data_IF_592344513333
#
_entry.id   IF_592344513333
#
_cell.length_a   1.000
_cell.length_b   1.000
_cell.length_c   1.000
_cell.angle_alpha   90.00
_cell.angle_beta   90.00
_cell.angle_gamma   90.00
#
_symmetry.space_group_name_H-M   'P 1'
#
loop_
_entity.id
_entity.type
_entity.pdbx_description
1 polymer ?
#
# COMPACT_ATOMS: atom_id res chain seq x y z
N UNK A 1 8.69 -8.84 -28.46
CA UNK A 1 8.57 -10.21 -26.69
C UNK A 1 7.47 -9.96 -26.73
N UNK A 2 6.32 -11.05 -26.55
CA UNK A 2 5.15 -10.91 -25.94
C UNK A 2 4.36 -10.39 -24.58
N UNK A 3 3.21 -10.11 -24.34
CA UNK A 3 3.07 -8.67 -23.37
C UNK A 3 2.96 -9.86 -21.93
N UNK A 4 3.22 -9.64 -20.77
CA UNK A 4 3.80 -9.89 -19.86
C UNK A 4 2.09 -10.93 -19.26
N UNK A 5 1.76 -11.71 -18.34
CA UNK A 5 0.98 -11.84 -17.24
C UNK A 5 0.71 -10.75 -16.57
N UNK A 6 -0.90 -10.71 -16.65
CA UNK A 6 -1.14 -10.02 -15.30
C UNK A 6 -0.19 -9.53 -13.98
N UNK A 7 0.13 -8.30 -13.85
CA UNK A 7 0.54 -7.66 -12.38
C UNK A 7 0.18 -6.68 -11.93
N UNK A 8 0.03 -6.43 -10.56
CA UNK A 8 -0.17 -5.31 -9.86
C UNK A 8 1.31 -4.60 -9.76
N UNK A 9 0.86 -3.45 -9.77
CA UNK A 9 2.15 -2.17 -9.35
C UNK A 9 1.68 -1.19 -8.12
N UNK A 10 2.39 -1.02 -7.14
CA UNK A 10 2.63 -0.46 -6.01
C UNK A 10 3.34 0.95 -6.11
N UNK A 11 2.93 2.14 -6.61
CA UNK A 11 3.86 3.25 -6.16
C UNK A 11 3.72 4.22 -5.34
N UNK A 12 4.75 3.80 -4.58
CA UNK A 12 4.52 4.84 -2.97
C UNK A 12 4.68 6.44 -3.77
N UNK A 13 5.04 6.87 -4.35
CA UNK A 13 5.05 8.48 -4.93
C UNK A 13 3.53 8.56 -5.18
N UNK A 14 3.01 7.84 -6.49
CA UNK A 14 1.51 8.04 -6.53
C UNK A 14 1.04 8.09 -5.37
N UNK A 15 0.94 6.97 -4.53
CA UNK A 15 0.19 6.93 -3.34
C UNK A 15 0.17 8.08 -2.26
N UNK A 16 1.24 8.41 -2.46
CA UNK A 16 1.56 9.57 -1.51
C UNK A 16 0.79 10.82 -2.42
N UNK A 17 0.58 11.24 -2.88
CA UNK A 17 0.11 12.45 -3.89
C UNK A 17 -1.49 12.09 -3.88
N UNK A 18 -2.24 10.92 -4.14
CA UNK A 18 -3.05 11.02 -4.16
C UNK A 18 -4.25 10.90 -2.84
N UNK A 19 -3.29 11.18 -1.54
CA UNK A 19 -3.67 10.72 -0.06
C UNK A 19 -3.84 11.79 0.39
N UNK A 20 -2.40 12.57 0.36
CA UNK A 20 -1.67 13.38 1.21
C UNK A 20 -1.64 14.35 0.36
N UNK A 21 -1.22 15.67 1.23
CA UNK A 21 -1.13 16.87 0.67
C UNK A 21 0.00 17.71 1.32
N UNK A 22 1.06 16.76 1.13
CA UNK A 22 2.59 17.50 1.47
C UNK A 22 2.97 18.09 0.72
N UNK A 23 4.50 19.04 1.55
CA UNK A 23 5.31 20.17 0.43
C UNK A 23 6.03 18.92 -0.69
N UNK A 24 6.51 17.73 0.06
CA UNK A 24 7.03 17.25 -1.29
C UNK A 24 6.65 15.47 -0.99
N UNK A 25 6.66 15.09 -2.26
CA UNK A 25 6.63 13.27 -1.80
C UNK A 25 7.96 13.01 -2.28
N UNK A 26 8.82 13.58 -2.42
CA UNK A 26 10.50 12.77 -2.28
C UNK A 26 10.62 11.60 -0.88
N UNK A 27 10.91 10.59 -1.21
CA UNK A 27 11.06 9.37 -0.51
C UNK A 27 12.02 10.29 0.95
N UNK A 28 13.03 10.70 1.19
CA UNK A 28 13.76 11.18 1.86
C UNK A 28 12.83 12.05 2.59
N UNK A 29 12.06 12.90 2.06
CA UNK A 29 10.79 14.06 2.93
C UNK A 29 9.86 13.41 3.53
N UNK A 30 9.53 12.61 2.92
CA UNK A 30 8.45 11.74 3.75
C UNK A 30 9.03 10.71 4.79
N UNK A 31 10.18 9.82 4.39
CA UNK A 31 10.76 8.95 5.81
C UNK A 31 11.14 10.37 6.50
N UNK A 32 12.15 11.48 6.80
CA UNK A 32 11.80 12.50 7.51
C UNK A 32 10.67 12.71 8.66
N UNK A 33 9.93 13.23 7.33
CA UNK A 33 7.97 13.21 8.04
C UNK A 33 7.76 11.64 9.50
N UNK A 34 7.64 11.09 8.48
CA UNK A 34 7.31 9.66 9.54
C UNK A 34 8.34 9.38 9.78
N UNK A 35 9.28 9.69 10.50
CA UNK A 35 10.71 9.72 11.55
C UNK A 35 10.68 8.01 11.22
N UNK A 36 11.28 7.61 9.78
CA UNK A 36 11.53 6.60 9.14
C UNK A 36 13.15 6.59 9.08
N UNK A 37 13.62 5.11 8.54
CA UNK A 37 15.17 4.89 8.61
C UNK A 37 15.37 6.42 7.37
N UNK A 38 16.30 6.70 7.67
CA UNK A 38 16.66 7.75 7.44
C UNK A 38 17.30 7.46 5.57
N UNK A 39 17.22 8.03 4.38
CA UNK A 39 18.04 7.91 3.11
C UNK A 39 19.49 8.36 3.50
N UNK A 40 20.25 7.49 3.30
CA UNK A 40 21.57 8.15 2.85
C UNK A 40 21.59 8.97 1.60
N UNK A 41 22.22 9.90 1.98
CA UNK A 41 22.59 10.94 1.01
C UNK A 41 23.84 10.83 -0.50
N UNK A 42 23.54 10.54 -1.40
CA UNK A 42 24.68 10.44 -2.35
C UNK A 42 24.94 11.73 -3.29
N UNK A 43 25.77 11.82 -4.16
CA UNK A 43 25.68 12.76 -4.96
C UNK A 43 26.46 12.04 -6.73
N UNK A 44 26.05 13.13 -7.39
CA UNK A 44 26.59 12.52 -8.84
C UNK A 44 28.21 11.68 -8.97
N UNK A 45 28.69 12.25 -8.01
CA UNK A 45 30.44 11.96 -8.03
C UNK A 45 30.53 10.58 -7.48
N UNK A 46 29.59 9.93 -6.67
CA UNK A 46 29.65 8.31 -6.62
C UNK A 46 29.63 7.69 -7.92
N UNK A 47 28.07 8.16 -9.10
CA UNK A 47 28.23 7.30 -9.96
C UNK A 47 29.30 7.23 -10.90
N UNK A 48 29.80 8.47 -11.17
CA UNK A 48 30.81 8.09 -12.31
C UNK A 48 32.00 7.18 -11.34
N UNK A 49 32.65 7.25 -10.46
CA UNK A 49 33.50 6.61 -9.88
C UNK A 49 33.03 5.03 -9.89
N UNK A 50 31.72 4.74 -9.76
CA UNK A 50 31.11 3.15 -10.35
C UNK A 50 31.40 2.75 -11.68
N UNK A 51 30.97 4.05 -12.43
CA UNK A 51 31.28 3.34 -13.72
C UNK A 51 32.95 3.09 -14.12
N UNK A 52 33.93 4.33 -13.28
CA UNK A 52 35.29 3.55 -13.47
C UNK A 52 35.70 2.50 -12.72
N UNK A 53 34.60 1.87 -12.41
CA UNK A 53 35.47 0.48 -11.36
C UNK A 53 35.78 0.83 -10.28
N UNK A 54 35.90 1.71 -9.43
CA UNK A 54 36.30 1.73 -8.34
C UNK A 54 35.77 1.00 -7.46
N UNK A 55 36.14 0.22 -7.18
CA UNK A 55 35.87 -0.90 -5.91
C UNK A 55 35.34 -0.51 -4.24
N UNK A 56 35.77 0.59 -4.32
CA UNK A 56 35.06 1.38 -3.02
C UNK A 56 33.99 2.12 -3.48
N UNK A 57 33.76 2.84 -4.06
CA UNK A 57 32.84 3.73 -4.66
C UNK A 57 31.14 2.66 -4.72
N UNK A 58 32.00 1.30 -5.58
CA UNK A 58 30.60 0.68 -5.79
C UNK A 58 30.42 -0.54 -4.29
N UNK A 59 30.93 -0.39 -3.24
CA UNK A 59 31.20 -0.64 -1.89
C UNK A 59 29.78 0.13 -1.21
N UNK A 60 30.22 1.27 -1.48
CA UNK A 60 29.48 2.22 -0.77
C UNK A 60 28.18 2.90 -1.76
N UNK A 61 27.53 2.50 -3.28
CA UNK A 61 27.08 2.47 -3.62
C UNK A 61 26.08 1.33 -3.17
N UNK A 62 26.36 0.20 -3.10
CA UNK A 62 25.50 -1.15 -2.65
C UNK A 62 24.95 -0.37 -1.44
N UNK A 63 25.83 -0.08 -0.26
CA UNK A 63 25.36 0.41 1.10
C UNK A 63 23.99 1.33 0.88
N UNK A 64 24.76 2.21 -0.10
CA UNK A 64 23.28 3.46 0.03
C UNK A 64 21.79 3.06 -0.57
N UNK A 65 22.13 1.67 -1.43
CA UNK A 65 20.56 1.42 -2.61
C UNK A 65 20.15 0.53 -1.24
N UNK A 66 20.88 -0.53 -0.44
CA UNK A 66 20.30 -1.05 0.45
C UNK A 66 19.34 -0.02 1.66
N UNK A 67 20.31 0.70 2.08
CA UNK A 67 19.28 1.84 2.59
C UNK A 67 18.18 2.49 2.46
N UNK A 68 18.36 2.81 0.97
CA UNK A 68 16.97 3.18 0.11
C UNK A 68 15.89 2.55 -0.12
N UNK A 69 16.51 0.75 -0.62
CA UNK A 69 15.11 0.19 -0.42
C UNK A 69 14.79 0.11 1.08
N UNK A 70 15.46 -0.23 2.31
CA UNK A 70 14.60 -0.55 3.36
C UNK A 70 14.11 0.62 3.68
N UNK A 71 14.72 1.77 3.70
CA UNK A 71 13.54 3.15 4.19
C UNK A 71 12.49 2.98 2.55
N UNK A 72 12.43 2.42 1.59
CA UNK A 72 10.72 2.01 0.94
C UNK A 72 9.88 1.30 1.37
N UNK A 73 10.65 0.36 1.98
CA UNK A 73 9.99 -0.83 2.55
C UNK A 73 9.27 -0.23 3.87
N UNK A 74 9.71 0.75 4.65
CA UNK A 74 9.01 1.08 5.78
C UNK A 74 7.98 2.06 5.50
N UNK A 75 8.33 2.99 4.38
CA UNK A 75 7.46 4.05 3.66
C UNK A 75 6.34 3.15 3.12
N UNK A 76 6.48 1.89 2.42
CA UNK A 76 5.31 1.33 1.69
C UNK A 76 4.39 0.50 3.39
N UNK A 77 4.92 0.35 3.93
CA UNK A 77 4.29 -0.35 4.76
C UNK A 77 3.39 0.83 5.68
N UNK A 78 4.23 1.79 5.88
CA UNK A 78 2.96 3.28 6.90
C UNK A 78 2.01 3.60 5.49
N UNK A 79 2.00 3.26 4.25
CA UNK A 79 1.56 4.12 3.17
C UNK A 79 0.44 2.63 3.18
N UNK A 80 0.74 1.76 2.94
CA UNK A 80 -0.19 0.45 2.83
C UNK A 80 -1.80 0.65 3.37
N UNK A 81 -1.41 0.87 4.97
CA UNK A 81 -3.34 1.19 5.26
C UNK A 81 -4.10 2.46 3.99
N UNK A 82 -3.54 3.12 3.51
CA UNK A 82 -4.13 3.92 2.53
C UNK A 82 -4.49 3.27 1.51
N UNK A 83 -3.93 2.54 0.58
CA UNK A 83 -4.08 2.30 -0.76
C UNK A 83 -4.86 1.29 -0.91
N UNK A 84 -5.97 1.58 -1.83
CA UNK A 84 -7.32 1.61 -2.70
C UNK A 84 -6.92 0.29 -3.32
N UNK A 85 -7.17 -0.56 -3.63
CA UNK A 85 -7.39 -2.05 -4.42
C UNK A 85 -5.97 -2.56 -4.44
N UNK A 86 -5.50 -2.67 -3.04
CA UNK A 86 -3.87 -3.28 -2.15
C UNK A 86 -4.33 -4.50 -2.86
N UNK A 87 -3.43 -5.56 -3.73
CA UNK A 87 -3.27 -7.06 -3.89
C UNK A 87 -3.65 -7.39 -2.36
N UNK A 88 -4.53 -8.38 -2.18
CA UNK A 88 -5.31 -8.88 -1.00
C UNK A 88 -4.57 -10.23 -0.97
N UNK A 89 -4.31 -9.81 0.85
CA UNK A 89 -3.29 -10.37 1.18
C UNK A 89 -3.87 -11.48 1.63
N UNK A 90 -5.04 -11.72 1.62
CA UNK A 90 -5.82 -13.36 1.97
C UNK A 90 -6.12 -14.14 1.22
N UNK A 91 -5.36 -13.89 -0.14
CA UNK A 91 -5.51 -14.87 -0.96
C UNK A 91 -3.79 -15.22 -1.30
N UNK A 92 -2.79 -14.87 -0.10
CA UNK A 92 -1.98 -15.26 0.08
C UNK A 92 -1.44 -16.08 1.32
N UNK A 93 -2.17 -15.73 2.78
CA UNK A 93 -2.35 -16.03 3.58
C UNK A 93 -3.07 -17.17 3.96
N UNK A 94 -2.36 -18.61 4.46
CA UNK A 94 -3.05 -19.48 4.71
C UNK A 94 -4.14 -19.43 5.58
N UNK A 95 -5.13 -18.93 6.03
CA UNK A 95 -5.92 -18.87 7.20
C UNK A 95 -7.45 -19.06 6.85
N UNK A 96 -8.32 -19.96 7.72
CA UNK A 96 -9.46 -19.93 7.48
C UNK A 96 -10.09 -19.35 8.45
N UNK A 97 -9.50 -18.51 8.47
CA UNK A 97 -10.15 -16.81 8.99
C UNK A 97 -10.46 -15.54 8.37
N UNK A 98 -11.33 -14.80 8.74
CA UNK A 98 -11.47 -13.31 7.97
C UNK A 98 -10.17 -12.84 8.53
N UNK A 99 -9.07 -12.30 7.47
CA UNK A 99 -7.74 -11.50 7.43
C UNK A 99 -7.99 -10.51 6.35
N UNK A 100 -7.32 -8.99 7.12
CA UNK A 100 -7.17 -7.95 6.60
C UNK A 100 -6.52 -7.79 4.97
N UNK A 101 -7.08 -7.55 4.07
CA UNK A 101 -6.70 -7.70 2.47
C UNK A 101 -5.12 -6.89 2.45
N UNK A 102 -5.12 -6.20 3.30
CA UNK A 102 -3.63 -4.99 3.21
C UNK A 102 -2.82 -5.46 3.24
N UNK A 103 -2.93 -5.89 4.98
CA UNK A 103 -1.31 -6.98 5.57
C UNK A 103 -1.26 -8.32 6.38
N UNK A 104 -2.43 -8.70 5.81
CA UNK A 104 -2.84 -10.38 5.86
C UNK A 104 -3.23 -10.62 7.49
N UNK A 105 -3.12 -9.37 8.51
CA UNK A 105 -3.38 -9.75 10.29
C UNK A 105 -4.99 -9.89 10.36
N UNK A 106 -5.36 -11.05 11.40
CA UNK A 106 -6.13 -11.76 11.55
C UNK A 106 -7.02 -10.44 12.68
N UNK A 107 -6.37 -9.05 13.35
CA UNK A 107 -7.09 -8.73 14.20
C UNK A 107 -8.09 -7.54 13.52
N UNK A 108 -8.99 -7.83 13.34
CA UNK A 108 -9.97 -6.92 12.40
C UNK A 108 -11.30 -6.41 13.56
N UNK A 109 -11.21 -5.11 13.96
CA UNK A 109 -12.21 -4.30 14.68
C UNK A 109 -13.99 -4.33 13.60
N UNK A 110 -14.27 -5.46 13.45
CA UNK A 110 -15.84 -4.83 13.15
C UNK A 110 -16.28 -4.05 13.75
N UNK A 111 -16.32 -2.29 13.33
CA UNK A 111 -17.21 -1.83 13.58
C UNK A 111 -17.97 -0.85 12.38
N UNK A 112 -18.65 -0.52 12.76
CA UNK A 112 -19.72 0.30 11.36
C UNK A 112 -20.58 -0.98 9.99
N UNK A 113 -20.52 0.23 8.93
CA UNK A 113 -21.26 -0.12 7.92
C UNK A 113 -20.45 0.43 6.64
N UNK A 114 -20.12 -0.47 5.10
CA UNK A 114 -19.87 0.01 3.82
C UNK A 114 -21.04 0.07 3.50
N UNK A 115 -21.24 1.59 2.06
CA UNK A 115 -22.15 1.64 1.51
C UNK A 115 -21.84 1.75 0.14
N UNK A 116 -22.28 0.79 -0.53
CA UNK A 116 -22.63 1.48 -2.15
C UNK A 116 -23.87 1.67 -2.80
N UNK A 117 -24.84 1.92 -4.12
CA UNK A 117 -25.57 1.97 -4.17
C UNK A 117 -26.50 1.25 -4.30
N UNK A 118 -26.22 -0.12 -4.10
CA UNK A 118 -26.88 -1.23 -4.26
C UNK A 118 -26.62 -2.49 -2.97
N UNK A 119 -25.78 -1.66 -2.10
CA UNK A 119 -25.69 -2.66 -1.36
C UNK A 119 -25.14 -2.19 0.73
N UNK A 120 -25.20 -2.59 1.29
CA UNK A 120 -24.56 -2.94 2.74
C UNK A 120 -23.40 -4.16 3.02
N UNK A 121 -22.53 -3.43 3.83
CA UNK A 121 -21.87 -4.35 4.01
C UNK A 121 -21.16 -3.93 5.65
N UNK A 122 -20.89 -5.08 6.10
CA UNK A 122 -19.61 -4.85 7.91
C UNK A 122 -18.54 -4.06 6.98
N UNK A 123 -18.14 -3.19 7.91
CA UNK A 123 -16.68 -2.67 7.79
C UNK A 123 -15.90 -2.92 8.68
N UNK A 124 -14.84 -2.79 8.84
CA UNK A 124 -13.40 -2.85 10.15
C UNK A 124 -12.89 -2.08 9.82
N UNK A 125 -12.03 -2.01 11.10
CA UNK A 125 -10.38 -1.44 11.18
C UNK A 125 -9.95 -2.33 11.12
N UNK A 126 -8.87 -2.77 10.72
CA UNK A 126 -7.33 -3.60 11.12
C UNK A 126 -5.96 -2.72 11.60
N UNK A 127 -5.29 -3.49 13.11
CA UNK A 127 -4.29 -2.81 13.71
C UNK A 127 -3.73 -2.32 13.01
N UNK A 128 -3.72 -2.64 11.30
CA UNK A 128 -2.67 -1.90 10.98
C UNK A 128 -3.10 -0.73 10.19
N UNK A 129 -4.29 -0.28 10.78
CA UNK A 129 -5.09 1.04 10.19
C UNK A 129 -5.95 1.06 9.16
N UNK A 130 -5.80 -0.27 8.11
CA UNK A 130 -6.44 -0.66 7.15
C UNK A 130 -8.03 -0.52 7.24
N UNK A 131 -8.86 0.07 6.33
CA UNK A 131 -10.36 0.10 6.75
C UNK A 131 -10.66 -1.06 5.09
N UNK A 132 -11.65 -1.71 5.83
CA UNK A 132 -11.59 -2.44 4.92
C UNK A 132 -13.60 -2.99 4.94
N UNK A 133 -14.02 -4.24 4.68
CA UNK A 133 -15.47 -4.67 4.62
C UNK A 133 -15.75 -6.15 4.23
N UNK A 134 -16.35 -6.34 4.62
CA UNK A 134 -17.05 -8.10 4.56
C UNK A 134 -16.81 -8.15 2.65
N UNK A 135 -17.29 -9.76 2.18
CA UNK A 135 -17.34 -9.37 0.82
C UNK A 135 -18.67 -9.66 0.89
N UNK A 136 -19.44 -10.64 1.82
CA UNK A 136 -20.72 -10.65 1.36
C UNK A 136 -21.51 -9.76 2.00
N UNK A 137 -22.31 -9.60 1.35
CA UNK A 137 -23.62 -8.15 1.76
C UNK A 137 -24.61 -8.37 3.07
N UNK A 138 -24.28 -7.71 4.08
CA UNK A 138 -25.39 -7.87 5.38
C UNK A 138 -26.31 -7.35 4.88
N UNK A 139 -26.86 -7.39 4.17
CA UNK A 139 -28.16 -6.90 3.48
C UNK A 139 -28.97 -8.49 3.29
N UNK A 140 -30.48 -8.88 3.83
CA UNK A 140 -31.31 -9.54 3.54
C UNK A 140 -31.70 -9.73 2.32
N UNK A 141 -32.59 -10.70 1.94
CA UNK A 141 -33.13 -11.56 0.34
C UNK A 141 -34.46 -10.25 0.62
N UNK A 142 -35.04 -9.82 1.14
CA UNK A 142 -36.17 -9.13 0.79
C UNK A 142 -36.13 -7.61 1.03
N UNK A 143 -34.95 -7.20 1.54
CA UNK A 143 -34.00 -5.90 1.46
C UNK A 143 -33.56 -5.89 -0.21
N UNK A 144 -32.63 -6.62 -0.21
CA UNK A 144 -31.91 -6.30 -1.97
C UNK A 144 -33.15 -6.66 -3.07
N UNK A 145 -34.40 -7.51 -2.79
CA UNK A 145 -35.52 -6.98 -3.97
C UNK A 145 -35.44 -5.56 -3.86
N UNK A 146 -36.22 -5.13 -2.39
CA UNK A 146 -36.73 -3.72 -2.57
C UNK A 146 -35.81 -2.56 -2.92
N UNK A 147 -34.74 -2.97 -2.98
CA UNK A 147 -33.34 -1.81 -3.28
C UNK A 147 -33.63 -1.47 -4.97
N UNK A 148 -34.23 -0.06 -5.05
CA UNK A 148 -34.06 0.78 -5.97
C UNK A 148 -32.52 1.46 -6.50
N UNK A 149 -31.98 1.92 -7.48
CA UNK A 149 -30.82 2.54 -7.89
C UNK A 149 -30.94 3.46 -8.88
N UNK A 150 -29.54 4.47 -8.75
CA UNK A 150 -30.35 5.14 -9.85
C UNK A 150 -29.05 4.92 -11.18
N UNK A 151 -29.36 5.55 -11.98
CA UNK A 151 -28.51 5.29 -13.46
C UNK A 151 -27.56 5.17 -13.15
N UNK A 152 -26.16 4.50 -13.98
CA UNK A 152 -24.80 5.11 -13.99
C UNK A 152 -24.42 5.70 -14.18
N UNK A 153 -23.43 6.29 -13.56
CA UNK A 153 -22.96 8.13 -13.87
C UNK A 153 -21.84 7.36 -15.01
#
# INVERSE_FOLDING_TARGET
>A
LPPPMPYQVIDTLQVSQRHFAFSSHKQAYLAKFFNLTHKIETNFGLWRRCIAGDKTALNEMLRYNQGDVRTLEELYVMLRPWIKSHPNMGLYVNSDSEVCPNCGGSELHWKGSYYTPAGKYRSFRCRCGAIGRSRLSGLDKEQRKNLTISIAR
#
